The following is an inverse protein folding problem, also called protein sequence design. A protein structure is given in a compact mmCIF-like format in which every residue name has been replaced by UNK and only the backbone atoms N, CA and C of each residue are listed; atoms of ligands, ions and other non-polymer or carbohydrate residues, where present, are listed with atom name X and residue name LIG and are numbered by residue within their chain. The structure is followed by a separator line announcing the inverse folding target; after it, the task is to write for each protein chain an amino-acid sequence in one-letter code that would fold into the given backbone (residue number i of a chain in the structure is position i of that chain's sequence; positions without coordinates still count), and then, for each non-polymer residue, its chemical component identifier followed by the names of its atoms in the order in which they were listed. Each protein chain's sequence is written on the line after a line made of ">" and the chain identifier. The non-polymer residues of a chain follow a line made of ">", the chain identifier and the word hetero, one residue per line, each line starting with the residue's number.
data_IF_696711066744
#
_entry.id   IF_696711066744
#
_cell.length_a   1.000
_cell.length_b   1.000
_cell.length_c   1.000
_cell.angle_alpha   90.00
_cell.angle_beta   90.00
_cell.angle_gamma   90.00
#
_symmetry.space_group_name_H-M   'P 1'
#
loop_
_entity.id
_entity.type
_entity.pdbx_description
1 polymer ?
#
# COMPACT_ATOMS: atom_id res chain seq x y z
N UNK A 1 10.53 20.43 13.50
CA UNK A 1 11.64 21.43 13.25
C UNK A 1 11.59 21.45 11.25
N UNK A 2 11.41 22.92 10.95
CA UNK A 2 11.51 22.84 9.67
C UNK A 2 12.73 22.97 9.10
N UNK A 3 13.35 22.25 8.21
CA UNK A 3 14.42 22.06 7.28
C UNK A 3 14.99 23.26 6.72
N UNK A 4 15.27 24.61 6.64
CA UNK A 4 15.20 25.32 5.70
C UNK A 4 16.29 25.08 4.68
N UNK A 5 15.94 24.61 3.73
CA UNK A 5 17.31 24.14 2.41
C UNK A 5 17.10 24.88 1.39
N UNK A 6 18.58 25.56 1.32
CA UNK A 6 18.68 26.72 0.17
C UNK A 6 18.43 26.30 -1.44
N UNK A 7 18.41 26.90 -1.98
CA UNK A 7 18.43 26.52 -3.72
C UNK A 7 19.36 25.43 -4.23
N UNK A 8 20.67 25.37 -3.58
CA UNK A 8 21.51 24.58 -4.23
C UNK A 8 21.10 23.01 -4.22
N UNK A 9 20.93 23.17 -2.54
CA UNK A 9 20.79 21.68 -1.73
C UNK A 9 19.45 21.22 -2.24
N UNK A 10 18.37 21.96 -2.64
CA UNK A 10 17.39 21.43 -3.17
C UNK A 10 17.27 20.91 -4.68
N UNK A 11 18.61 21.50 -5.52
CA UNK A 11 18.43 21.18 -7.36
C UNK A 11 19.70 19.72 -6.81
N UNK A 12 20.59 19.73 -5.61
CA UNK A 12 20.87 18.50 -5.33
C UNK A 12 20.83 17.28 -5.12
N UNK A 13 19.53 17.69 -4.39
CA UNK A 13 18.28 16.40 -4.10
C UNK A 13 17.45 15.93 -4.96
N UNK A 14 17.20 16.74 -6.19
CA UNK A 14 16.41 16.83 -7.17
C UNK A 14 17.15 15.78 -7.98
N UNK A 15 18.17 16.31 -8.34
CA UNK A 15 19.42 14.94 -9.36
C UNK A 15 19.90 14.04 -8.64
N UNK A 16 19.51 13.73 -7.10
CA UNK A 16 19.40 12.53 -6.05
C UNK A 16 18.21 11.69 -6.77
N UNK A 17 17.16 12.84 -7.18
CA UNK A 17 15.96 11.71 -7.76
C UNK A 17 14.87 11.63 -5.86
N UNK A 18 15.43 12.40 -5.20
CA UNK A 18 14.69 12.83 -4.10
C UNK A 18 14.00 14.17 -3.80
N UNK A 19 12.70 13.80 -4.16
CA UNK A 19 11.71 15.05 -4.07
C UNK A 19 11.39 15.78 -2.80
N UNK A 20 11.73 16.72 -2.40
CA UNK A 20 11.55 16.92 -1.08
C UNK A 20 9.90 18.36 -1.11
N UNK A 21 8.56 17.70 -0.91
CA UNK A 21 7.54 18.61 -1.06
C UNK A 21 8.12 19.75 0.71
N UNK A 22 7.55 21.03 0.34
CA UNK A 22 7.64 21.82 0.92
C UNK A 22 6.54 22.64 1.24
N UNK A 23 4.99 22.49 2.53
CA UNK A 23 4.24 23.32 2.19
C UNK A 23 3.98 24.89 1.74
N UNK A 24 3.38 25.83 0.67
CA UNK A 24 3.53 26.33 0.29
C UNK A 24 2.87 27.10 1.88
N UNK A 25 4.25 28.18 2.43
CA UNK A 25 3.64 28.86 3.10
C UNK A 25 2.56 30.25 2.67
N UNK A 26 1.42 30.12 3.52
CA UNK A 26 -0.01 31.04 3.16
C UNK A 26 0.55 32.94 3.49
N UNK A 27 0.66 33.44 2.46
CA UNK A 27 0.71 34.46 2.05
C UNK A 27 0.59 35.77 3.22
N UNK A 28 1.31 36.06 3.81
CA UNK A 28 1.22 37.36 5.27
C UNK A 28 1.49 38.32 4.02
N UNK A 29 0.21 38.90 4.18
CA UNK A 29 -0.21 40.54 3.30
C UNK A 29 1.03 41.61 3.89
N UNK A 30 1.76 41.75 2.77
CA UNK A 30 3.04 42.92 3.04
C UNK A 30 2.47 44.34 3.18
N UNK A 31 2.47 44.81 4.99
CA UNK A 31 2.43 46.17 4.93
C UNK A 31 3.36 47.02 3.85
N UNK A 32 3.20 47.70 3.27
CA UNK A 32 4.44 48.73 2.25
C UNK A 32 4.85 49.61 2.98
N UNK A 33 5.98 49.52 3.45
CA UNK A 33 7.03 51.20 3.97
C UNK A 33 8.33 50.48 3.36
N UNK A 34 9.18 51.68 2.62
CA UNK A 34 10.49 52.31 2.29
C UNK A 34 11.41 51.83 1.50
N UNK A 35 10.95 52.39 -0.02
CA UNK A 35 12.67 52.27 -0.36
C UNK A 35 14.15 53.06 0.71
N UNK A 36 15.12 52.86 0.63
CA UNK A 36 15.90 53.26 -0.71
C UNK A 36 16.75 52.26 -1.53
N UNK A 37 17.14 52.74 -2.78
CA UNK A 37 18.19 52.62 -3.71
C UNK A 37 19.22 52.17 -3.05
N UNK A 38 20.54 51.02 -3.77
CA UNK A 38 21.89 51.46 -3.92
C UNK A 38 22.29 50.02 -4.63
N UNK A 39 23.29 50.13 -6.07
CA UNK A 39 24.71 49.83 -6.58
C UNK A 39 24.25 48.43 -7.09
N UNK A 40 24.00 48.23 -8.08
CA UNK A 40 25.23 47.39 -9.15
C UNK A 40 26.75 46.90 -8.59
N UNK A 41 27.14 46.16 -8.98
CA UNK A 41 28.78 45.54 -9.02
C UNK A 41 28.74 44.57 -9.34
N UNK A 42 28.45 43.91 -10.85
CA UNK A 42 29.64 42.71 -11.24
C UNK A 42 30.87 43.54 -11.34
N UNK A 43 31.66 41.71 -11.05
CA UNK A 43 32.54 41.77 -12.24
C UNK A 43 33.06 40.46 -11.99
N UNK A 44 33.10 39.58 -13.60
CA UNK A 44 33.78 38.51 -13.76
C UNK A 44 35.15 38.31 -14.24
N UNK A 45 35.85 37.44 -14.49
CA UNK A 45 36.14 36.29 -14.77
C UNK A 45 37.90 35.83 -13.92
N UNK A 46 37.80 34.80 -13.97
CA UNK A 46 39.51 33.69 -14.77
C UNK A 46 40.54 33.57 -13.79
N UNK A 47 40.74 32.63 -12.82
CA UNK A 47 41.91 31.73 -13.38
C UNK A 47 41.76 30.33 -12.95
N UNK A 48 42.30 29.81 -14.41
CA UNK A 48 42.53 27.91 -14.62
C UNK A 48 44.03 27.58 -13.56
N UNK A 49 43.47 26.93 -12.79
CA UNK A 49 45.22 26.18 -12.96
C UNK A 49 44.91 24.69 -12.65
N UNK A 50 45.76 23.62 -13.67
CA UNK A 50 46.03 22.47 -13.64
C UNK A 50 47.66 22.32 -13.54
N UNK A 51 47.59 21.04 -13.40
CA UNK A 51 48.48 20.25 -12.47
C UNK A 51 49.74 19.92 -12.26
N UNK A 52 50.26 18.90 -11.18
CA UNK A 52 51.30 18.13 -11.48
C UNK A 52 51.14 16.84 -10.94
N UNK A 53 51.97 15.63 -11.84
CA UNK A 53 51.65 14.70 -11.57
C UNK A 53 52.84 13.93 -11.27
N UNK A 54 52.53 13.06 -10.07
CA UNK A 54 52.84 11.09 -9.85
C UNK A 54 54.47 11.15 -9.24
N UNK A 55 55.13 10.40 -8.63
CA UNK A 55 54.86 9.44 -8.71
C UNK A 55 54.34 8.41 -7.25
N UNK A 56 53.94 7.04 -7.44
CA UNK A 56 53.59 6.32 -6.58
C UNK A 56 55.19 5.24 -6.19
N UNK A 57 55.40 5.09 -4.69
CA UNK A 57 56.02 3.80 -4.68
C UNK A 57 54.77 2.18 -4.37
N UNK A 58 54.95 1.26 -4.83
CA UNK A 58 54.48 0.19 -4.49
C UNK A 58 54.73 -0.53 -3.14
N UNK A 59 53.94 -0.91 -2.63
CA UNK A 59 53.64 -1.63 -1.16
C UNK A 59 53.17 -2.98 -1.47
N UNK A 60 53.92 -3.92 -1.06
CA UNK A 60 53.86 -5.40 -0.96
C UNK A 60 52.44 -6.10 -0.24
N UNK A 61 51.61 -7.15 -0.84
CA UNK A 61 50.55 -7.87 -0.82
C UNK A 61 51.06 -8.68 0.75
N UNK A 62 50.57 -8.82 1.86
CA UNK A 62 51.00 -9.77 2.83
C UNK A 62 50.05 -11.47 2.42
N UNK A 63 50.59 -11.59 2.79
CA UNK A 63 50.04 -13.64 2.59
C UNK A 63 48.76 -13.56 2.81
N UNK A 64 47.59 -14.25 2.34
CA UNK A 64 46.35 -15.26 2.84
C UNK A 64 46.83 -15.75 4.52
N UNK A 65 45.72 -14.89 5.28
CA UNK A 65 45.67 -15.47 6.18
C UNK A 65 44.31 -16.40 6.29
N UNK A 66 44.50 -17.47 6.66
CA UNK A 66 43.22 -18.75 6.72
C UNK A 66 42.44 -18.03 7.87
N UNK A 67 41.21 -17.94 7.11
CA UNK A 67 40.12 -17.86 7.95
C UNK A 67 39.70 -18.99 9.19
N UNK A 68 40.08 -18.75 10.13
CA UNK A 68 39.03 -20.05 11.33
C UNK A 68 37.65 -20.40 10.90
N UNK A 69 37.58 -21.65 10.37
CA UNK A 69 36.12 -21.89 10.65
C UNK A 69 35.18 -21.92 11.56
N UNK A 70 34.15 -21.13 11.87
CA UNK A 70 33.08 -21.44 13.26
C UNK A 70 32.86 -22.97 13.28
N UNK A 71 33.03 -23.73 14.09
CA UNK A 71 32.21 -24.55 14.47
C UNK A 71 31.05 -24.75 14.51
N UNK A 72 30.19 -25.82 14.21
CA UNK A 72 28.99 -26.00 13.92
C UNK A 72 28.38 -26.19 15.35
N UNK A 73 27.25 -25.62 15.49
CA UNK A 73 26.67 -25.64 16.95
C UNK A 73 26.38 -26.95 17.54
N UNK A 74 27.08 -27.78 18.64
CA UNK A 74 27.00 -29.10 19.80
C UNK A 74 24.79 -28.65 19.99
N UNK A 75 24.44 -29.80 19.24
CA UNK A 75 22.95 -29.89 19.63
C UNK A 75 22.45 -29.85 21.33
N UNK A 76 21.49 -29.39 21.73
CA UNK A 76 21.16 -29.64 22.97
C UNK A 76 20.18 -31.03 23.05
N UNK A 77 20.13 -32.00 23.97
CA UNK A 77 19.32 -32.96 24.39
C UNK A 77 18.23 -32.45 24.56
N UNK A 78 17.40 -33.69 23.76
CA UNK A 78 15.96 -33.77 24.09
C UNK A 78 15.38 -33.96 25.28
N UNK A 79 14.29 -32.82 25.35
CA UNK A 79 13.70 -33.16 27.09
C UNK A 79 12.64 -34.02 26.85
N UNK A 80 12.15 -34.69 27.63
CA UNK A 80 11.27 -36.18 27.34
C UNK A 80 9.96 -35.32 26.54
N UNK A 81 9.26 -35.80 25.75
CA UNK A 81 8.01 -35.81 25.43
C UNK A 81 7.05 -36.18 25.69
N UNK A 82 6.40 -34.97 26.63
CA UNK A 82 5.04 -35.43 27.15
C UNK A 82 4.20 -35.63 25.37
N UNK A 83 3.81 -36.84 25.57
CA UNK A 83 2.75 -36.81 24.58
C UNK A 83 1.53 -36.51 24.67
N UNK A 84 1.33 -35.31 23.92
CA UNK A 84 -0.05 -34.55 23.61
C UNK A 84 -0.42 -35.35 22.60
N UNK A 85 -1.39 -36.22 22.89
CA UNK A 85 -2.03 -37.30 21.84
C UNK A 85 -3.16 -35.99 21.10
N UNK A 86 -2.60 -36.13 19.62
CA UNK A 86 -3.52 -35.68 18.62
C UNK A 86 -4.50 -34.61 18.75
N UNK A 87 -4.60 -33.43 17.96
CA UNK A 87 -4.32 -32.86 16.80
C UNK A 87 -3.46 -32.23 16.17
N UNK A 88 -3.48 -32.62 14.72
CA UNK A 88 -2.94 -31.64 13.92
C UNK A 88 -3.22 -29.92 13.94
N UNK A 89 -2.71 -29.15 14.00
CA UNK A 89 -2.82 -28.10 13.88
C UNK A 89 -4.14 -27.73 12.76
N UNK A 90 -5.27 -27.28 13.16
CA UNK A 90 -6.52 -27.36 11.92
C UNK A 90 -6.16 -26.02 11.22
N UNK A 91 -6.06 -26.12 9.88
CA UNK A 91 -5.72 -24.99 8.69
C UNK A 91 -7.50 -24.06 9.11
N UNK A 92 -7.06 -23.08 9.46
CA UNK A 92 -7.78 -22.03 9.54
C UNK A 92 -9.12 -22.20 8.47
N UNK A 93 -10.28 -22.52 8.66
CA UNK A 93 -10.70 -21.87 7.22
C UNK A 93 -11.52 -20.54 7.15
N UNK A 94 -11.75 -20.19 5.95
CA UNK A 94 -12.15 -18.58 5.72
C UNK A 94 -13.82 -19.03 5.25
N UNK A 95 -14.14 -18.16 5.89
CA UNK A 95 -15.58 -17.47 5.58
C UNK A 95 -15.76 -16.29 4.58
N UNK A 96 -16.81 -15.86 3.77
CA UNK A 96 -17.33 -15.07 2.86
C UNK A 96 -18.17 -14.66 3.39
N UNK A 97 -18.73 -13.33 4.04
CA UNK A 97 -19.81 -12.55 4.44
C UNK A 97 -20.47 -11.77 3.32
N UNK A 98 -21.78 -12.08 3.36
CA UNK A 98 -22.67 -11.26 2.56
C UNK A 98 -22.36 -9.38 1.98
N UNK A 99 -22.13 -8.82 0.90
CA UNK A 99 -21.57 -8.08 1.18
C UNK A 99 -22.62 -6.67 1.50
N UNK A 100 -21.95 -5.62 1.87
CA UNK A 100 -22.82 -4.92 2.80
C UNK A 100 -22.65 -3.23 2.30
N UNK A 101 -23.33 -2.75 2.34
CA UNK A 101 -23.23 -1.18 1.57
C UNK A 101 -22.63 -0.83 3.13
N UNK A 102 -21.41 0.33 2.67
CA UNK A 102 -20.20 1.29 3.31
C UNK A 102 -20.96 2.56 3.86
N UNK A 103 -21.47 2.94 2.91
CA UNK A 103 -22.27 4.31 2.73
C UNK A 103 -23.53 4.50 2.89
N UNK A 104 -24.44 3.99 3.95
CA UNK A 104 -26.00 3.98 3.25
C UNK A 104 -26.78 5.10 2.89
N UNK A 105 -25.93 6.26 3.69
CA UNK A 105 -26.07 7.91 3.69
C UNK A 105 -25.90 8.38 2.43
N UNK A 106 -24.83 7.66 1.25
CA UNK A 106 -24.43 8.42 0.45
C UNK A 106 -25.32 9.01 -0.86
N UNK A 107 -25.47 10.36 -1.10
CA UNK A 107 -26.44 10.82 -1.99
C UNK A 107 -25.70 10.71 -3.07
N UNK A 108 -27.06 9.82 -4.42
CA UNK A 108 -26.70 9.17 -5.59
C UNK A 108 -26.18 10.42 -6.37
N UNK A 109 -26.75 12.02 -6.14
CA UNK A 109 -26.74 13.03 -6.58
C UNK A 109 -25.73 13.57 -6.92
N UNK A 110 -24.71 13.42 -5.50
CA UNK A 110 -23.04 13.26 -5.27
C UNK A 110 -21.94 12.66 -5.51
N UNK A 111 -22.68 11.96 -6.28
CA UNK A 111 -21.00 10.56 -6.63
C UNK A 111 -20.61 11.39 -8.24
N UNK A 112 -19.57 11.68 -7.62
CA UNK A 112 -18.47 12.10 -8.66
C UNK A 112 -18.40 11.16 -9.65
N UNK A 113 -18.42 12.28 -11.60
CA UNK A 113 -18.27 11.27 -12.67
C UNK A 113 -16.52 10.45 -12.37
N UNK A 114 -16.86 9.34 -13.00
CA UNK A 114 -16.09 8.44 -13.32
C UNK A 114 -15.25 7.65 -12.21
N UNK A 115 -16.40 7.34 -11.61
CA UNK A 115 -16.27 5.86 -10.41
C UNK A 115 -16.61 4.87 -10.59
N UNK A 116 -17.70 5.34 -11.89
CA UNK A 116 -18.35 3.83 -12.62
C UNK A 116 -19.65 3.23 -11.88
N UNK A 117 -20.37 2.26 -12.09
CA UNK A 117 -21.35 1.44 -11.59
C UNK A 117 -21.31 0.93 -10.32
N UNK A 118 -19.91 0.79 -9.57
CA UNK A 118 -20.41 0.43 -8.48
C UNK A 118 -18.98 -0.09 -8.16
N UNK A 119 -18.72 -0.31 -6.69
CA UNK A 119 -17.42 -0.72 -6.21
C UNK A 119 -17.73 -2.14 -5.19
N UNK A 120 -16.71 -3.04 -5.45
CA UNK A 120 -16.72 -3.90 -4.46
C UNK A 120 -15.66 -4.05 -3.62
N UNK A 121 -15.73 -4.15 -2.13
CA UNK A 121 -14.26 -4.57 -1.34
C UNK A 121 -14.48 -5.38 -0.69
N UNK A 122 -13.11 -6.81 -0.81
CA UNK A 122 -13.21 -7.95 -0.30
C UNK A 122 -11.81 -7.68 0.89
N UNK A 123 -11.95 -7.66 1.71
CA UNK A 123 -10.69 -7.57 2.92
C UNK A 123 -10.85 -8.67 3.99
N UNK A 124 -10.18 -9.03 4.52
CA UNK A 124 -9.77 -9.65 5.77
C UNK A 124 -10.19 -9.21 7.30
N UNK A 125 -10.91 -9.61 7.56
CA UNK A 125 -11.72 -9.20 8.77
C UNK A 125 -12.41 -9.72 10.10
N UNK A 126 -12.07 -9.15 11.19
CA UNK A 126 -12.10 -10.11 12.64
C UNK A 126 -13.54 -9.55 13.17
N UNK A 127 -13.90 -8.65 12.68
CA UNK A 127 -14.97 -7.62 13.30
C UNK A 127 -16.10 -7.78 11.75
N UNK A 128 -16.06 -8.60 10.98
CA UNK A 128 -17.23 -8.85 9.71
C UNK A 128 -18.54 -7.52 10.26
N UNK A 129 -19.22 -7.66 11.06
CA UNK A 129 -20.58 -6.53 11.32
C UNK A 129 -19.86 -5.14 11.68
N UNK A 130 -18.60 -4.51 11.75
CA UNK A 130 -18.27 -3.26 12.06
C UNK A 130 -16.88 -3.18 10.77
N UNK A 131 -16.98 -3.15 10.10
CA UNK A 131 -16.29 -2.74 8.65
C UNK A 131 -15.49 -1.16 8.55
N UNK A 132 -15.63 -0.79 9.31
CA UNK A 132 -14.91 0.42 9.67
C UNK A 132 -15.13 0.61 11.15
N UNK A 133 -14.55 -0.01 11.77
CA UNK A 133 -14.84 -0.12 13.43
C UNK A 133 -13.14 -0.08 13.59
N UNK A 134 -12.85 0.57 14.91
CA UNK A 134 -11.68 0.71 15.21
C UNK A 134 -10.23 1.19 14.36
N UNK A 135 -9.10 0.72 14.58
CA UNK A 135 -7.97 1.38 13.85
C UNK A 135 -8.20 1.44 12.21
N UNK A 136 -8.31 0.02 12.21
CA UNK A 136 -7.72 -0.78 10.50
C UNK A 136 -8.86 -0.22 9.87
N UNK A 137 -10.17 0.37 10.44
CA UNK A 137 -11.24 0.81 9.66
C UNK A 137 -11.40 1.91 9.13
N UNK A 138 -10.97 2.83 10.60
CA UNK A 138 -10.68 4.42 10.35
C UNK A 138 -9.69 4.58 9.14
N UNK A 139 -8.25 3.77 9.08
CA UNK A 139 -7.93 4.01 7.86
C UNK A 139 -8.31 3.65 6.47
N UNK A 140 -9.04 2.84 6.49
CA UNK A 140 -10.12 2.31 5.17
C UNK A 140 -10.69 3.19 4.89
N UNK A 141 -11.89 3.71 5.91
CA UNK A 141 -12.36 5.35 5.75
C UNK A 141 -11.96 6.15 4.59
N UNK A 142 -10.73 6.65 5.38
CA UNK A 142 -10.08 7.84 5.27
C UNK A 142 -9.09 7.69 3.61
N UNK A 143 -8.82 6.14 2.93
CA UNK A 143 -8.33 5.71 1.76
C UNK A 143 -9.39 5.84 0.98
N UNK A 144 -10.53 5.20 1.28
CA UNK A 144 -12.08 5.35 0.43
C UNK A 144 -12.54 7.04 0.49
N UNK A 145 -12.37 7.76 1.28
CA UNK A 145 -12.57 9.42 1.07
C UNK A 145 -11.37 10.11 0.36
N UNK A 146 -9.95 9.90 0.29
CA UNK A 146 -9.24 9.70 -0.34
C UNK A 146 -9.29 9.62 -1.82
N UNK A 147 -10.08 8.81 -2.06
CA UNK A 147 -10.47 8.01 -3.91
C UNK A 147 -11.98 8.83 -3.77
N UNK A 148 -12.86 9.48 -3.10
CA UNK A 148 -14.25 10.26 -2.69
C UNK A 148 -14.76 8.85 -3.09
N UNK A 149 -15.41 7.81 -2.74
CA UNK A 149 -15.32 6.79 -3.45
C UNK A 149 -16.86 6.36 -1.63
N UNK A 150 -16.64 7.09 -0.77
CA UNK A 150 -17.50 7.38 0.17
C UNK A 150 -18.30 8.27 -0.14
N UNK A 151 -18.85 9.05 -1.55
CA UNK A 151 -19.99 9.74 -1.96
C UNK A 151 -20.53 8.61 -2.68
N UNK A 152 -20.37 7.60 -3.04
CA UNK A 152 -20.48 6.34 -3.93
C UNK A 152 -22.04 5.32 -3.26
N UNK A 153 -23.03 5.68 -3.65
CA UNK A 153 -23.92 4.47 -2.90
C UNK A 153 -23.75 3.36 -3.43
N UNK A 154 -23.33 2.81 -4.16
CA UNK A 154 -22.81 1.51 -4.77
C UNK A 154 -21.74 1.03 -4.21
N UNK A 155 -21.05 1.66 -3.31
CA UNK A 155 -19.85 0.49 -2.15
C UNK A 155 -20.23 -0.36 -1.63
N UNK A 156 -19.38 -1.39 -1.65
CA UNK A 156 -19.84 -2.87 -1.08
C UNK A 156 -18.36 -3.33 -0.36
N UNK A 157 -18.46 -3.65 0.35
CA UNK A 157 -17.70 -4.81 1.48
C UNK A 157 -18.27 -6.08 1.46
N UNK A 158 -17.49 -6.58 1.21
CA UNK A 158 -17.59 -8.65 1.19
C UNK A 158 -16.25 -8.55 2.51
N UNK A 159 -16.71 -9.33 3.97
CA UNK A 159 -15.54 -9.14 4.75
C UNK A 159 -14.94 -10.93 4.72
N UNK A 160 -13.73 -11.62 4.98
CA UNK A 160 -13.24 -12.51 4.65
C UNK A 160 -12.79 -12.54 6.26
N UNK A 161 -13.90 -13.76 7.22
CA UNK A 161 -13.86 -14.17 8.36
C UNK A 161 -12.63 -15.46 8.49
N UNK A 162 -11.42 -15.58 9.30
CA UNK A 162 -10.80 -16.60 9.69
C UNK A 162 -11.87 -17.48 10.94
N UNK A 163 -12.27 -18.87 10.23
CA UNK A 163 -13.27 -19.29 11.16
C UNK A 163 -12.50 -20.79 11.87
N UNK A 164 -12.88 -21.24 12.88
CA UNK A 164 -12.51 -22.32 13.37
C UNK A 164 -12.97 -23.46 12.50
N UNK A 165 -11.54 -24.66 12.36
CA UNK A 165 -12.39 -25.86 11.35
C UNK A 165 -13.32 -26.42 11.95
N UNK A 166 -14.35 -26.60 11.17
CA UNK A 166 -15.69 -27.22 11.89
C UNK A 166 -16.30 -26.54 12.54
N UNK A 167 -16.74 -25.43 12.70
CA UNK A 167 -17.72 -24.20 12.58
C UNK A 167 -18.36 -24.15 11.78
N UNK A 168 -19.73 -25.05 11.81
CA UNK A 168 -20.99 -24.62 11.28
C UNK A 168 -21.52 -23.34 11.20
N UNK A 169 -21.39 -22.62 10.67
CA UNK A 169 -22.45 -21.21 10.88
C UNK A 169 -22.45 -20.51 9.20
N UNK A 170 -23.28 -20.03 9.17
CA UNK A 170 -23.59 -18.92 7.59
C UNK A 170 -22.54 -18.44 6.96
N UNK A 171 -22.63 -18.40 5.45
CA UNK A 171 -21.68 -17.81 4.91
C UNK A 171 -20.56 -19.02 3.98
N UNK A 172 -20.43 -18.61 2.68
CA UNK A 172 -20.15 -19.74 1.75
C UNK A 172 -18.42 -19.79 1.93
N UNK A 173 -18.00 -21.46 1.64
CA UNK A 173 -16.75 -21.68 2.37
C UNK A 173 -15.86 -22.10 1.05
N UNK A 174 -16.61 -22.09 -0.18
CA UNK A 174 -16.30 -21.79 -1.48
C UNK A 174 -16.22 -20.20 -1.97
N UNK A 175 -14.97 -19.77 -1.52
CA UNK A 175 -14.83 -17.91 -1.64
C UNK A 175 -15.01 -17.84 -3.23
N UNK A 176 -13.82 -18.17 -4.25
CA UNK A 176 -14.39 -17.71 -5.66
C UNK A 176 -15.70 -18.01 -6.05
N UNK A 177 -16.68 -18.67 -6.04
CA UNK A 177 -17.87 -19.11 -6.32
C UNK A 177 -18.69 -17.86 -5.67
N UNK A 178 -19.17 -17.93 -4.74
CA UNK A 178 -19.37 -17.22 -3.71
C UNK A 178 -19.25 -15.46 -4.28
N UNK A 179 -17.97 -15.12 -4.64
CA UNK A 179 -17.54 -13.89 -5.01
C UNK A 179 -17.81 -13.77 -6.50
N UNK A 180 -18.17 -14.56 -7.30
CA UNK A 180 -18.33 -14.35 -8.54
C UNK A 180 -19.76 -14.30 -8.25
N UNK A 181 -20.88 -14.75 -7.70
CA UNK A 181 -21.95 -14.51 -7.05
C UNK A 181 -22.91 -13.08 -6.91
N UNK A 182 -21.82 -12.89 -5.87
CA UNK A 182 -21.40 -11.15 -5.27
C UNK A 182 -21.24 -10.43 -6.71
N UNK A 183 -20.52 -10.44 -7.32
CA UNK A 183 -19.76 -9.90 -8.82
C UNK A 183 -20.61 -9.82 -9.54
N UNK A 184 -21.61 -11.19 -9.62
CA UNK A 184 -23.19 -10.88 -10.63
C UNK A 184 -24.23 -10.38 -10.09
N UNK A 185 -25.24 -10.35 -9.44
CA UNK A 185 -25.55 -10.00 -8.87
C UNK A 185 -25.15 -8.05 -8.32
N UNK A 186 -23.83 -7.96 -8.00
CA UNK A 186 -23.49 -6.27 -7.56
C UNK A 186 -23.59 -5.64 -8.90
N UNK A 187 -23.07 -6.17 -10.25
CA UNK A 187 -22.25 -6.00 -11.58
C UNK A 187 -21.20 -4.41 -11.00
N UNK A 188 -20.40 -4.85 -10.07
CA UNK A 188 -19.71 -3.53 -10.00
C UNK A 188 -18.59 -3.52 -11.32
N UNK A 189 -17.87 -1.82 -10.69
CA UNK A 189 -16.98 -1.74 -12.06
C UNK A 189 -15.84 -1.80 -11.62
N UNK A 190 -15.56 -2.18 -10.36
CA UNK A 190 -14.17 -2.95 -10.20
C UNK A 190 -14.42 -3.25 -8.59
N UNK A 191 -13.77 -4.90 -8.49
CA UNK A 191 -13.11 -5.75 -7.45
C UNK A 191 -11.97 -4.94 -6.68
N UNK A 192 -11.52 -4.53 -5.49
CA UNK A 192 -10.67 -4.20 -4.60
C UNK A 192 -10.58 -4.90 -3.64
N UNK A 193 -9.19 -5.72 -3.99
CA UNK A 193 -9.12 -6.72 -2.75
C UNK A 193 -7.80 -6.66 -2.25
N UNK A 194 -8.03 -6.41 -0.67
CA UNK A 194 -6.89 -5.84 0.41
C UNK A 194 -6.45 -7.04 1.17
N UNK A 195 -5.21 -7.33 0.94
CA UNK A 195 -4.45 -8.05 1.82
C UNK A 195 -3.85 -9.14 1.16
N UNK A 196 -3.22 -10.28 1.38
CA UNK A 196 -3.01 -11.31 0.81
C UNK A 196 -3.92 -12.75 0.94
N UNK A 197 -4.39 -12.33 1.99
CA UNK A 197 -5.24 -13.22 2.61
C UNK A 197 -6.54 -13.09 1.60
N UNK A 198 -6.89 -12.23 1.40
CA UNK A 198 -7.91 -11.91 0.71
C UNK A 198 -7.89 -12.38 -1.03
N UNK A 199 -6.63 -12.04 -1.51
CA UNK A 199 -6.17 -12.09 -2.84
C UNK A 199 -6.17 -13.56 -2.88
N UNK A 200 -5.62 -14.51 -2.11
CA UNK A 200 -5.47 -15.93 -2.51
C UNK A 200 -6.58 -16.06 -2.43
N UNK A 201 -8.13 -15.80 -1.43
CA UNK A 201 -8.84 -16.88 -1.31
C UNK A 201 -9.33 -16.20 -2.48
N UNK A 202 -9.51 -14.93 -3.02
CA UNK A 202 -10.34 -14.40 -4.09
C UNK A 202 -9.69 -15.18 -5.93
N UNK A 203 -8.67 -14.86 -5.36
CA UNK A 203 -7.87 -15.21 -7.30
C UNK A 203 -7.46 -16.38 -7.12
N UNK A 204 -7.71 -17.29 -6.28
CA UNK A 204 -7.27 -19.00 -6.23
C UNK A 204 -5.44 -19.05 -6.34
N UNK A 205 -4.81 -18.15 -5.89
CA UNK A 205 -3.54 -18.06 -6.22
C UNK A 205 -2.76 -18.05 -4.70
N UNK A 206 -1.19 -18.35 -4.65
CA UNK A 206 -0.75 -18.62 -4.00
C UNK A 206 0.34 -18.09 -3.91
N UNK A 207 0.87 -16.94 -5.10
CA UNK A 207 2.20 -16.05 -5.13
C UNK A 207 2.15 -14.87 -4.19
N UNK A 208 3.16 -14.63 -3.60
CA UNK A 208 3.49 -13.71 -2.54
C UNK A 208 2.71 -12.44 -3.27
N UNK A 209 2.27 -11.49 -2.08
CA UNK A 209 1.96 -10.11 -2.33
C UNK A 209 2.26 -8.96 -3.30
N UNK A 210 3.27 -9.06 -3.75
CA UNK A 210 4.23 -8.18 -4.01
C UNK A 210 3.55 -8.61 -5.66
N UNK A 211 3.72 -9.82 -5.77
CA UNK A 211 3.22 -10.11 -7.02
C UNK A 211 2.16 -10.13 -7.71
N UNK A 212 1.21 -10.42 -7.12
CA UNK A 212 -0.55 -10.36 -6.93
C UNK A 212 -0.84 -8.70 -7.00
N UNK A 213 0.04 -7.69 -6.31
CA UNK A 213 -0.22 -6.27 -6.57
C UNK A 213 0.22 -5.77 -8.11
N UNK A 214 1.29 -6.42 -8.79
CA UNK A 214 1.94 -6.00 -9.99
C UNK A 214 1.02 -6.37 -10.92
N UNK A 215 0.42 -7.51 -11.29
CA UNK A 215 -0.38 -8.03 -12.36
C UNK A 215 -2.04 -7.51 -12.37
N UNK A 216 -2.59 -7.78 -13.51
CA UNK A 216 -3.61 -7.19 -14.31
C UNK A 216 -4.61 -8.42 -13.45
N UNK A 217 -5.75 -8.24 -12.90
CA UNK A 217 -6.93 -9.41 -12.46
C UNK A 217 -8.05 -9.18 -13.00
N UNK A 218 -8.86 -10.35 -12.96
CA UNK A 218 -10.33 -10.24 -13.23
C UNK A 218 -10.86 -11.13 -12.09
N UNK A 219 -11.95 -11.15 -11.70
CA UNK A 219 -13.09 -11.48 -10.76
C UNK A 219 -14.50 -11.96 -11.48
N UNK A 220 -14.64 -12.92 -12.11
CA UNK A 220 -15.86 -12.94 -12.58
C UNK A 220 -16.26 -12.14 -13.99
N UNK A 221 -15.25 -11.81 -14.68
CA UNK A 221 -15.14 -10.45 -15.86
C UNK A 221 -14.94 -9.00 -15.45
N UNK A 222 -15.04 -9.13 -13.75
CA UNK A 222 -15.29 -7.58 -13.11
C UNK A 222 -13.60 -7.46 -13.24
N UNK A 223 -12.97 -6.23 -13.43
CA UNK A 223 -11.62 -5.58 -13.77
C UNK A 223 -11.18 -5.89 -12.08
N UNK A 224 -10.11 -6.42 -11.60
CA UNK A 224 -9.67 -6.72 -9.87
C UNK A 224 -8.88 -6.23 -9.53
N UNK A 225 -8.22 -5.14 -8.66
CA UNK A 225 -6.93 -4.48 -8.56
C UNK A 225 -6.69 -4.76 -6.38
N UNK A 226 -5.27 -5.97 -6.91
CA UNK A 226 -5.20 -6.15 -5.04
C UNK A 226 -3.99 -5.09 -4.79
N UNK A 227 -4.61 -4.99 -3.25
CA UNK A 227 -3.32 -4.00 -2.33
C UNK A 227 -3.42 -4.12 -1.28
N UNK A 228 -2.52 -3.74 -0.42
CA UNK A 228 -2.54 -3.72 1.00
C UNK A 228 -3.69 -3.74 2.04
N UNK A 229 -3.76 -4.54 2.84
CA UNK A 229 -4.56 -4.73 3.96
C UNK A 229 -4.81 -3.64 4.63
N UNK A 230 -5.30 -2.72 4.94
CA UNK A 230 -5.58 -1.49 6.17
C UNK A 230 -4.45 -1.69 7.67
N UNK A 231 -4.82 -2.68 8.30
CA UNK A 231 -3.94 -3.72 9.24
C UNK A 231 -2.58 -3.53 9.25
N UNK A 232 -2.49 -3.82 8.28
CA UNK A 232 -0.97 -3.83 7.52
C UNK A 232 -0.15 -2.70 7.39
N UNK A 233 -0.99 -1.84 6.91
CA UNK A 233 -0.41 -0.66 6.34
C UNK A 233 0.04 0.15 8.00
N UNK A 234 -0.87 -0.14 8.72
CA UNK A 234 -0.96 0.54 9.94
C UNK A 234 0.64 0.15 10.88
N UNK A 235 1.03 -0.63 10.68
CA UNK A 235 2.17 -1.50 10.77
C UNK A 235 3.49 -1.01 10.02
N UNK A 236 3.61 -0.81 8.90
CA UNK A 236 4.02 -0.36 7.75
C UNK A 236 4.08 0.67 6.87
N UNK A 237 4.50 1.69 7.24
CA UNK A 237 4.57 2.85 6.95
C UNK A 237 5.12 3.68 5.58
N UNK A 238 5.85 2.67 5.23
CA UNK A 238 7.14 2.53 4.22
C UNK A 238 5.92 2.16 2.87
N UNK A 239 5.55 1.43 3.48
CA UNK A 239 4.67 0.58 1.85
C UNK A 239 2.71 1.56 1.66
N UNK A 240 2.95 2.38 2.54
CA UNK A 240 1.78 3.44 1.67
C UNK A 240 1.97 3.90 0.93
N UNK A 241 2.72 4.68 -0.21
CA UNK A 241 3.06 5.27 -1.26
C UNK A 241 2.60 3.85 -2.72
N UNK A 242 3.06 3.16 -1.75
CA UNK A 242 2.61 2.02 -3.05
C UNK A 242 1.72 1.20 -3.13
N UNK A 243 0.51 1.81 -1.64
CA UNK A 243 -0.86 1.15 -1.65
C UNK A 243 -1.36 2.24 -2.39
N UNK A 244 -0.94 3.33 -2.12
CA UNK A 244 -1.76 4.44 -2.69
C UNK A 244 -1.66 5.06 -4.09
N UNK A 245 -0.05 4.04 -4.76
CA UNK A 245 -0.66 4.01 -6.09
C UNK A 245 -1.46 2.63 -6.84
N UNK A 246 -1.73 1.41 -6.09
CA UNK A 246 -2.38 0.99 -6.42
C UNK A 246 -3.78 1.28 -6.54
N UNK A 247 -4.27 2.44 -5.65
CA UNK A 247 -5.55 2.75 -5.81
C UNK A 247 -5.95 3.63 -6.54
N UNK A 248 -4.62 4.77 -6.98
CA UNK A 248 -4.88 5.23 -8.16
C UNK A 248 -4.86 4.73 -9.77
N UNK A 249 -4.07 3.42 -9.87
CA UNK A 249 -4.49 2.10 -10.71
C UNK A 249 -5.54 1.54 -10.54
N UNK A 250 -6.25 1.45 -9.98
CA UNK A 250 -7.83 1.02 -9.88
C UNK A 250 -9.12 2.53 -10.10
N UNK A 251 -8.90 3.55 -9.42
CA UNK A 251 -9.28 4.72 -10.42
C UNK A 251 -9.33 5.04 -11.87
N UNK A 252 -8.13 4.44 -12.27
CA UNK A 252 -7.66 5.05 -13.81
C UNK A 252 -8.42 3.81 -14.15
N UNK A 253 -8.71 3.00 -14.09
CA UNK A 253 -9.48 1.71 -14.67
C UNK A 253 -10.67 1.96 -14.88
N UNK A 254 -11.48 1.88 -13.99
CA UNK A 254 -12.47 2.62 -13.78
C UNK A 254 -12.66 3.54 -15.11
N UNK A 255 -12.07 5.04 -14.49
CA UNK A 255 -12.73 5.98 -15.72
C UNK A 255 -12.03 5.57 -16.74
N UNK A 256 -11.54 4.90 -17.41
CA UNK A 256 -11.09 4.84 -18.50
C UNK A 256 -12.21 3.63 -19.44
N UNK A 257 -13.11 2.78 -18.90
CA UNK A 257 -14.18 1.87 -18.68
C UNK A 257 -15.18 3.01 -18.85
N UNK A 258 -15.47 4.06 -18.12
CA UNK A 258 -16.86 4.47 -18.56
C UNK A 258 -16.62 5.87 -19.53
N UNK A 259 -17.07 4.91 -20.90
CA UNK A 259 -17.46 7.18 -20.99
C UNK A 259 -18.22 7.67 -20.64
N UNK A 260 -17.93 9.02 -20.68
CA UNK A 260 -18.33 10.48 -20.18
C UNK A 260 -19.71 10.26 -20.77
#
# INVERSE_FOLDING_TARGET
>A
MSLHLDARQRAMLQEMGVTVWVQPEAPVARTTAGAPAVAVAAPAPAARMAPPTAPAPAVASPPAARAPQPAAPRAPAPAPAVENAGAAPAIPSLRLHAPQVLYPSADPSQTPAGLGGGWLIVTESLTPGEPLGGDAGRLLDNMLRAMQLHKHPRLFLAALERTAAGAETGGDSNIPAALADAVAELQPALVLVLGHVAARAALGRTEPLGRLRAGPHQLAECPAVVTYDPAFLLRSQDVKAAAWADLCRALAIVRQASPG
#
